data_IF_503690650465
#
_entry.id   IF_503690650465
#
_cell.length_a   1.000
_cell.length_b   1.000
_cell.length_c   1.000
_cell.angle_alpha   90.00
_cell.angle_beta   90.00
_cell.angle_gamma   90.00
#
_symmetry.space_group_name_H-M   'P 1'
#
loop_
_entity.id
_entity.type
_entity.pdbx_description
1 polymer ?
#
# COMPACT_ATOMS: atom_id res chain seq x y z
N UNK A 1 -18.10 -1.25 -5.54
CA UNK A 1 -16.76 -0.81 -4.88
C UNK A 1 -16.85 -2.02 -3.62
N UNK A 2 -16.11 -2.73 -3.26
CA UNK A 2 -16.16 -3.91 -2.33
C UNK A 2 -16.46 -3.37 -0.78
N UNK A 3 -15.79 -2.70 -0.46
CA UNK A 3 -15.67 -1.69 1.02
C UNK A 3 -16.14 -0.24 0.44
N UNK A 4 -16.68 0.44 1.25
CA UNK A 4 -17.44 1.67 1.21
C UNK A 4 -15.83 2.95 1.42
N UNK A 5 -15.73 3.63 0.99
CA UNK A 5 -14.59 4.68 0.31
C UNK A 5 -13.06 3.46 1.04
N UNK A 6 -12.83 2.30 0.02
CA UNK A 6 -11.57 1.79 -0.39
C UNK A 6 -11.43 0.78 0.67
N UNK A 7 -9.97 0.77 -0.26
CA UNK A 7 -9.60 -0.38 0.47
C UNK A 7 -7.92 -0.25 0.17
N UNK A 8 -6.80 -0.53 0.93
CA UNK A 8 -5.67 -0.27 0.59
C UNK A 8 -5.03 -1.92 -0.07
N UNK A 9 -4.45 -1.66 -1.39
CA UNK A 9 -3.69 -2.90 -1.86
C UNK A 9 -2.99 -3.91 -1.25
N UNK A 10 -3.32 -5.07 -0.56
CA UNK A 10 -1.97 -6.43 -0.06
C UNK A 10 -1.17 -6.21 -0.82
N UNK A 11 -0.96 -6.05 -2.18
CA UNK A 11 0.32 -6.33 -2.78
C UNK A 11 1.45 -4.91 -2.47
N UNK A 12 0.78 -3.66 -2.68
CA UNK A 12 1.36 -2.56 -1.86
C UNK A 12 2.31 -2.53 -0.74
N UNK A 13 1.65 -3.68 0.37
CA UNK A 13 1.18 -4.02 1.73
C UNK A 13 0.62 -2.48 2.38
N UNK A 14 0.58 -2.18 3.65
CA UNK A 14 -0.68 -1.46 4.37
C UNK A 14 -0.15 -1.47 5.88
N UNK A 15 -0.04 -0.02 6.55
CA UNK A 15 0.88 0.17 7.87
C UNK A 15 -0.45 0.19 9.06
N UNK A 16 -0.58 -0.44 9.38
CA UNK A 16 -1.33 -0.39 11.21
C UNK A 16 -0.31 0.17 11.99
N UNK A 17 -1.47 0.65 13.06
CA UNK A 17 -0.92 1.62 13.93
C UNK A 17 -1.10 0.48 15.02
N UNK A 18 -0.32 0.82 15.90
CA UNK A 18 -0.51 -0.03 17.56
C UNK A 18 -2.35 -0.40 17.82
N UNK A 19 -2.39 0.29 17.92
CA UNK A 19 -4.23 0.84 18.33
C UNK A 19 -4.93 -0.38 17.43
N UNK A 20 -4.73 0.07 15.90
CA UNK A 20 -5.51 -0.37 14.35
C UNK A 20 -5.44 -2.15 14.73
N UNK A 21 -3.78 -2.58 14.70
CA UNK A 21 -3.87 -3.52 15.41
C UNK A 21 -4.31 -4.78 16.52
N UNK A 22 -4.26 -3.75 17.33
CA UNK A 22 -5.00 -4.50 18.82
C UNK A 22 -6.64 -4.79 18.78
N UNK A 23 -6.96 -3.55 17.84
CA UNK A 23 -8.35 -4.37 17.50
C UNK A 23 -8.44 -5.08 16.50
N UNK A 24 -8.00 -5.11 15.55
CA UNK A 24 -8.07 -6.36 14.14
C UNK A 24 -7.88 -7.58 15.13
N UNK A 25 -6.78 -8.08 16.28
CA UNK A 25 -6.68 -8.97 16.64
C UNK A 25 -7.66 -9.41 17.09
N UNK A 26 -8.10 -8.68 18.49
CA UNK A 26 -8.88 -8.80 19.37
C UNK A 26 -11.02 -8.95 18.34
N UNK A 27 -10.87 -8.04 17.74
CA UNK A 27 -12.05 -8.69 16.84
C UNK A 27 -12.17 -9.91 15.34
N UNK A 28 -11.11 -10.43 15.25
CA UNK A 28 -10.18 -11.58 14.54
C UNK A 28 -10.48 -13.09 15.76
N UNK A 29 -10.24 -12.58 16.35
CA UNK A 29 -10.11 -13.54 17.64
C UNK A 29 -11.94 -13.84 18.19
N UNK A 30 -12.98 -13.06 18.33
CA UNK A 30 -13.85 -13.16 19.33
C UNK A 30 -15.04 -13.62 17.48
N UNK A 31 -15.52 -14.73 18.04
CA UNK A 31 -16.27 -15.68 17.93
C UNK A 31 -17.90 -14.88 17.34
N UNK A 32 -18.21 -13.76 17.70
CA UNK A 32 -19.46 -13.06 16.88
C UNK A 32 -19.18 -12.33 16.09
N UNK A 33 -17.38 -12.01 15.66
CA UNK A 33 -17.16 -11.07 14.86
C UNK A 33 -17.53 -11.33 13.15
N UNK A 34 -17.73 -10.50 12.39
CA UNK A 34 -18.19 -11.05 10.88
C UNK A 34 -16.91 -10.99 10.35
N UNK A 35 -15.87 -10.97 10.91
CA UNK A 35 -14.62 -10.81 10.16
C UNK A 35 -14.39 -12.27 9.27
N UNK A 36 -14.09 -12.26 8.05
CA UNK A 36 -13.54 -13.70 7.05
C UNK A 36 -12.13 -13.64 6.97
N UNK A 37 -12.31 -15.28 7.76
CA UNK A 37 -10.59 -15.66 8.12
C UNK A 37 -10.21 -16.10 6.81
N UNK A 38 -10.91 -17.21 5.97
CA UNK A 38 -10.54 -17.47 4.67
C UNK A 38 -11.60 -17.44 3.16
N UNK A 39 -11.06 -17.72 2.04
CA UNK A 39 -11.93 -17.78 0.81
C UNK A 39 -12.63 -16.31 0.52
N UNK A 40 -11.65 -15.31 0.96
CA UNK A 40 -12.08 -14.05 0.54
C UNK A 40 -10.77 -13.18 0.18
N UNK A 41 -10.64 -12.35 -0.69
CA UNK A 41 -9.30 -11.15 -1.09
C UNK A 41 -9.16 -10.73 0.09
N UNK A 42 -7.58 -10.80 0.76
CA UNK A 42 -7.05 -10.72 2.27
C UNK A 42 -7.22 -8.88 2.36
N UNK A 43 -6.97 -8.42 1.27
CA UNK A 43 -6.46 -6.73 1.63
C UNK A 43 -8.28 -6.32 1.60
N UNK A 44 -9.20 -6.92 0.92
CA UNK A 44 -10.56 -6.50 0.98
C UNK A 44 -11.06 -6.99 2.98
N UNK A 45 -10.73 -8.39 2.85
CA UNK A 45 -11.82 -8.48 4.07
C UNK A 45 -10.97 -7.94 5.60
N UNK A 46 -9.45 -7.57 5.69
CA UNK A 46 -8.89 -6.81 6.38
C UNK A 46 -9.19 -5.45 6.71
N UNK A 47 -9.63 -4.92 5.55
CA UNK A 47 -10.44 -3.28 5.67
C UNK A 47 -11.84 -3.58 5.81
N UNK A 48 -12.67 -4.52 6.06
CA UNK A 48 -13.89 -4.24 6.49
C UNK A 48 -13.94 -4.95 7.73
N UNK A 49 -13.00 -5.76 8.20
CA UNK A 49 -12.77 -6.19 9.72
C UNK A 49 -12.32 -5.19 10.24
N UNK A 50 -11.62 -4.11 10.20
CA UNK A 50 -10.91 -3.01 10.93
C UNK A 50 -12.08 -1.83 10.62
N UNK A 51 -12.67 -1.54 9.91
CA UNK A 51 -14.08 -0.64 9.81
C UNK A 51 -14.80 -1.16 10.64
N UNK A 52 -15.52 -2.59 10.78
CA UNK A 52 -16.41 -2.64 12.03
C UNK A 52 -15.87 -2.41 13.33
N UNK A 53 -14.62 -2.04 13.40
CA UNK A 53 -14.07 -1.60 15.04
C UNK A 53 -13.82 -0.37 14.26
N UNK A 54 -14.19 0.56 13.67
CA UNK A 54 -13.93 2.56 13.63
C UNK A 54 -12.93 2.58 13.27
N UNK A 55 -11.72 1.41 12.47
CA UNK A 55 -10.51 1.87 11.85
C UNK A 55 -10.53 1.54 10.81
N UNK A 56 -10.23 3.28 10.11
CA UNK A 56 -10.69 3.97 8.93
C UNK A 56 -9.30 4.17 7.85
N UNK A 57 -9.39 3.81 6.79
CA UNK A 57 -8.31 4.27 6.09
C UNK A 57 -7.39 5.72 6.47
N UNK A 58 -6.47 5.73 6.19
CA UNK A 58 -5.47 7.15 6.03
C UNK A 58 -4.99 6.99 4.77
N UNK A 59 -4.83 8.54 4.36
CA UNK A 59 -4.40 8.62 3.48
C UNK A 59 -3.02 8.06 3.10
N UNK A 60 -2.23 7.21 1.61
CA UNK A 60 -1.01 7.27 1.35
C UNK A 60 -0.12 7.86 1.09
N UNK A 61 -0.78 9.59 0.63
CA UNK A 61 0.04 10.03 -0.32
C UNK A 61 1.19 10.78 1.16
N UNK A 62 2.29 11.76 -0.06
CA UNK A 62 2.83 12.75 0.56
C UNK A 62 2.15 13.96 0.50
N UNK A 63 3.22 15.32 0.69
CA UNK A 63 2.24 16.89 1.01
C UNK A 63 2.37 17.35 -0.48
N UNK A 64 3.05 16.79 -1.76
CA UNK A 64 2.95 17.16 -3.26
C UNK A 64 1.43 16.03 -3.67
N UNK A 65 0.93 15.00 -3.16
CA UNK A 65 -0.07 14.49 -3.28
C UNK A 65 0.12 13.24 -3.99
N UNK A 66 1.79 12.70 -4.29
CA UNK A 66 2.49 11.55 -4.58
C UNK A 66 1.98 10.51 -3.55
N UNK A 67 1.76 9.06 -4.76
CA UNK A 67 1.47 7.86 -3.83
C UNK A 67 3.09 7.30 -3.02
N UNK A 68 2.90 6.97 -1.74
CA UNK A 68 3.64 5.97 -1.36
C UNK A 68 3.99 4.59 -1.05
N UNK A 69 2.52 4.06 -1.42
CA UNK A 69 2.89 2.69 -1.37
C UNK A 69 2.13 2.10 -2.89
N UNK A 70 2.91 1.82 -3.16
CA UNK A 70 2.90 0.83 -5.03
C UNK A 70 2.53 -0.50 -5.37
N UNK A 71 1.41 -0.23 -6.00
CA UNK A 71 0.57 -2.10 -5.98
C UNK A 71 1.56 -2.84 -7.40
N UNK A 72 2.26 -1.85 -8.07
CA UNK A 72 3.09 -2.53 -9.25
C UNK A 72 4.82 -2.06 -8.71
N UNK A 73 5.60 -2.64 -9.71
CA UNK A 73 6.66 -2.30 -9.80
C UNK A 73 7.30 -0.86 -10.12
N UNK A 74 8.45 -0.45 -9.60
CA UNK A 74 8.66 1.11 -9.99
C UNK A 74 9.05 1.41 -11.25
N UNK A 75 8.97 0.66 -12.34
CA UNK A 75 9.18 1.07 -13.80
C UNK A 75 8.12 1.16 -14.23
N UNK A 76 6.55 0.17 -13.85
CA UNK A 76 5.26 0.29 -14.60
C UNK A 76 4.78 1.83 -14.08
N UNK A 77 5.22 2.08 -12.55
CA UNK A 77 4.66 3.43 -12.33
C UNK A 77 5.19 4.68 -13.19
N UNK A 78 6.51 4.76 -13.25
CA UNK A 78 7.58 5.26 -14.08
C UNK A 78 7.44 5.82 -15.78
N UNK A 79 7.24 4.93 -16.07
CA UNK A 79 6.54 4.67 -17.66
C UNK A 79 5.22 4.26 -17.95
N UNK A 80 4.37 4.62 -16.90
CA UNK A 80 3.05 4.43 -17.03
C UNK A 80 2.18 3.40 -17.74
N UNK A 81 3.03 2.16 -17.59
CA UNK A 81 2.90 0.27 -18.23
C UNK A 81 2.02 0.21 -16.84
N UNK A 82 0.70 1.07 -16.61
CA UNK A 82 -0.12 0.01 -15.45
C UNK A 82 -1.52 -0.23 -16.36
N UNK A 83 -2.11 -1.40 -15.60
CA UNK A 83 -3.42 -1.45 -15.65
C UNK A 83 -4.63 -0.74 -15.66
N UNK A 84 -5.36 -0.98 -16.53
CA UNK A 84 -6.92 0.26 -16.32
C UNK A 84 -7.10 0.04 -14.79
N UNK A 85 -7.59 -1.06 -14.31
CA UNK A 85 -8.18 -1.42 -12.57
C UNK A 85 -7.15 -0.46 -11.80
N UNK A 86 -6.21 0.21 -11.94
CA UNK A 86 -5.05 0.85 -10.97
C UNK A 86 -6.17 2.48 -11.13
N UNK A 87 -6.09 2.71 -12.11
CA UNK A 87 -7.15 4.14 -11.77
C UNK A 87 -7.97 3.72 -11.57
N UNK A 88 -9.16 2.63 -12.17
CA UNK A 88 -10.46 2.53 -10.89
C UNK A 88 -10.55 2.37 -9.70
N UNK A 89 -9.60 2.11 -9.31
CA UNK A 89 -9.35 1.73 -7.57
C UNK A 89 -8.45 2.16 -6.80
N UNK A 90 -7.88 3.10 -7.68
CA UNK A 90 -7.27 4.01 -6.85
C UNK A 90 -7.85 5.50 -6.24
N UNK A 91 -7.78 6.34 -5.18
CA UNK A 91 -8.45 7.37 -4.43
C UNK A 91 -7.90 8.83 -5.94
N UNK A 92 -6.73 8.02 -5.89
CA UNK A 92 -5.98 9.72 -6.49
C UNK A 92 -5.52 9.06 -8.04
N UNK A 93 -5.64 9.87 -9.09
CA UNK A 93 -5.05 9.57 -10.52
C UNK A 93 -3.64 9.06 -10.12
N UNK A 94 -3.26 8.02 -11.04
CA UNK A 94 -1.71 7.73 -10.86
C UNK A 94 -1.09 8.41 -11.70
N UNK A 95 0.18 8.97 -11.48
CA UNK A 95 0.77 10.29 -12.10
C UNK A 95 1.96 9.08 -12.48
N UNK A 96 3.02 9.58 -13.46
CA UNK A 96 3.91 8.68 -14.10
C UNK A 96 5.31 9.88 -14.08
N UNK A 97 6.14 9.08 -14.58
CA UNK A 97 7.75 9.60 -14.76
C UNK A 97 7.89 10.01 -13.44
N UNK A 98 8.41 11.38 -13.41
CA UNK A 98 9.13 12.27 -12.05
C UNK A 98 8.15 11.97 -10.88
N UNK A 99 6.90 12.27 -11.50
CA UNK A 99 5.64 12.81 -10.52
C UNK A 99 5.22 11.23 -10.36
N UNK A 100 5.53 9.98 -10.54
CA UNK A 100 4.97 9.17 -9.98
C UNK A 100 4.79 8.45 -8.98
N UNK A 101 5.45 9.12 -8.07
CA UNK A 101 6.46 7.90 -7.00
C UNK A 101 6.42 9.29 -5.91
N UNK A 102 6.13 9.33 -4.69
CA UNK A 102 6.43 10.15 -3.34
C UNK A 102 8.30 9.92 -3.62
N UNK A 103 8.72 11.15 -2.82
CA UNK A 103 10.52 11.15 -2.41
C UNK A 103 10.22 10.31 -0.96
N UNK A 104 9.40 9.88 -0.36
CA UNK A 104 8.86 9.29 0.86
C UNK A 104 8.37 8.12 1.10
N UNK A 105 8.66 7.24 -0.62
CA UNK A 105 8.16 5.84 -1.04
C UNK A 105 8.51 5.11 -0.29
N UNK A 106 7.50 4.04 0.36
CA UNK A 106 7.43 3.41 1.43
C UNK A 106 7.76 1.88 1.51
N UNK A 107 6.97 1.41 -0.26
CA UNK A 107 7.13 0.26 -0.71
C UNK A 107 6.68 0.20 -2.19
N UNK A 108 7.35 -1.00 -3.02
CA UNK A 108 6.53 -0.90 -4.35
C UNK A 108 6.27 -2.86 -4.29
N UNK A 109 5.29 -3.28 -5.35
CA UNK A 109 5.14 -4.87 -5.45
C UNK A 109 5.86 -5.10 -6.61
N UNK A 110 5.68 -6.47 -7.02
CA UNK A 110 6.80 -7.06 -7.90
C UNK A 110 8.11 -6.56 -8.01
N UNK A 111 8.94 -6.43 -7.08
CA UNK A 111 10.05 -6.08 -6.98
C UNK A 111 11.21 -7.32 -6.96
N UNK A 112 11.65 -7.92 -7.71
CA UNK A 112 12.94 -8.83 -7.61
C UNK A 112 13.63 -8.24 -6.26
N UNK A 113 14.57 -9.54 -5.71
CA UNK A 113 15.95 -9.67 -4.83
C UNK A 113 16.72 -8.61 -5.49
N UNK A 114 16.78 -8.41 -6.80
CA UNK A 114 18.38 -7.78 -7.43
C UNK A 114 17.88 -6.43 -7.44
N UNK A 115 16.63 -6.33 -7.87
CA UNK A 115 16.26 -4.76 -7.88
C UNK A 115 15.91 -4.12 -6.08
N UNK A 116 15.25 -4.86 -5.31
CA UNK A 116 15.27 -4.82 -3.70
C UNK A 116 16.98 -4.53 -3.29
N UNK A 117 18.33 -5.02 -3.63
CA UNK A 117 19.26 -4.72 -3.43
C UNK A 117 19.81 -3.40 -4.38
N UNK A 118 19.28 -3.40 -5.38
CA UNK A 118 19.77 -1.82 -5.89
C UNK A 118 18.96 -0.62 -5.53
N UNK A 119 17.84 -0.80 -5.13
CA UNK A 119 16.84 0.49 -4.37
C UNK A 119 17.26 0.72 -3.10
N UNK A 120 18.45 -0.14 -2.26
CA UNK A 120 18.48 -0.21 -1.10
C UNK A 120 20.34 0.78 -1.13
N UNK A 121 20.70 0.27 -2.19
CA UNK A 121 22.18 1.05 -2.87
C UNK A 121 22.25 2.32 -3.07
N UNK A 122 21.19 2.67 -3.72
CA UNK A 122 20.89 4.27 -4.46
C UNK A 122 20.19 4.56 -2.83
N UNK A 123 19.68 4.28 -2.33
CA UNK A 123 18.67 5.14 -1.06
C UNK A 123 19.78 5.33 0.03
N UNK A 124 20.68 4.35 0.54
CA UNK A 124 21.31 4.13 1.19
C UNK A 124 22.91 4.36 1.08
N UNK A 125 23.27 3.69 -0.12
CA UNK A 125 24.65 3.70 -0.52
C UNK A 125 25.49 5.08 -1.12
N UNK A 126 24.50 5.59 -1.73
CA UNK A 126 25.13 6.88 -2.23
C UNK A 126 25.68 8.26 -1.12
N UNK A 127 25.32 7.43 0.10
CA UNK A 127 26.23 8.43 1.40
C UNK A 127 27.12 8.65 0.98
N UNK A 128 27.84 7.72 0.93
CA UNK A 128 29.50 7.39 -0.08
C UNK A 128 30.26 7.81 -0.80
N UNK A 129 30.06 8.21 -1.64
CA UNK A 129 30.60 9.12 -2.06
C UNK A 129 30.69 10.13 -2.68
N UNK A 130 30.27 11.08 -1.80
CA UNK A 130 30.86 12.83 -1.65
C UNK A 130 31.64 12.51 -0.63
N UNK A 131 32.90 12.49 -1.46
CA UNK A 131 34.12 12.97 -0.44
C UNK A 131 34.48 14.03 -1.23
#
# INVERSE_FOLDING_TARGET
>A
PYVPNGYHSGGASYVLSREALRRFYLTNNDSKSQCQEDGGSEDIEIAKCLRNVGVLLGKSIDQHKHERFHPLNLNDHFFGRVPDWLGQYAENQPLFGYDCCSEETISFHYVSADEQYKMDRIRYGARSLIA
#
